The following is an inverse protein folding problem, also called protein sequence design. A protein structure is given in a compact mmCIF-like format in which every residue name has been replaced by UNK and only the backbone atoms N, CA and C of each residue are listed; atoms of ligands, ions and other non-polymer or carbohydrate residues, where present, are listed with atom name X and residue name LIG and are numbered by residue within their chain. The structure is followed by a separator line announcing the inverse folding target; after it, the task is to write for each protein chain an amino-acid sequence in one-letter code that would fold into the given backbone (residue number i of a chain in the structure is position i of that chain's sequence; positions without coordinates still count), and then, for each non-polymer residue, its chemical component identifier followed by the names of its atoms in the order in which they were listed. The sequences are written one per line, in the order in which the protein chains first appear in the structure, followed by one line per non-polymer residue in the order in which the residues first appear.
data_IF_332022894828
#
_entry.id   IF_332022894828
#
_cell.length_a   1.000
_cell.length_b   1.000
_cell.length_c   1.000
_cell.angle_alpha   90.00
_cell.angle_beta   90.00
_cell.angle_gamma   90.00
#
_symmetry.space_group_name_H-M   'P 1'
#
loop_
_entity.id
_entity.type
_entity.pdbx_description
1 polymer ?
#
# COMPACT_ATOMS: atom_id res chain seq x y z
N UNK A 1 -37.04 -20.02 -39.34
CA UNK A 1 -35.87 -20.43 -38.47
C UNK A 1 -34.89 -20.09 -37.92
N UNK A 2 -34.23 -19.44 -37.63
CA UNK A 2 -33.14 -19.49 -36.76
C UNK A 2 -31.60 -19.64 -36.89
N UNK A 3 -31.01 -18.81 -36.56
CA UNK A 3 -30.48 -18.36 -35.37
C UNK A 3 -30.03 -16.55 -35.47
N UNK A 4 -30.57 -16.02 -34.86
CA UNK A 4 -30.07 -14.19 -34.24
C UNK A 4 -28.47 -15.15 -33.51
N UNK A 5 -27.70 -14.29 -34.25
CA UNK A 5 -26.12 -14.35 -33.48
C UNK A 5 -26.44 -13.67 -32.61
N UNK A 6 -25.93 -13.97 -31.48
CA UNK A 6 -26.09 -13.45 -30.01
C UNK A 6 -25.09 -12.40 -30.17
N UNK A 7 -25.45 -10.98 -29.31
CA UNK A 7 -24.61 -10.42 -29.50
C UNK A 7 -23.72 -10.69 -28.09
N UNK A 8 -22.31 -11.04 -28.16
CA UNK A 8 -21.51 -10.80 -26.93
C UNK A 8 -22.16 -9.83 -26.11
N UNK A 9 -22.63 -9.74 -25.33
CA UNK A 9 -22.82 -8.36 -23.92
C UNK A 9 -21.10 -7.98 -24.50
N UNK A 10 -21.52 -6.31 -24.71
CA UNK A 10 -20.38 -5.61 -24.45
C UNK A 10 -19.73 -5.56 -23.55
N UNK A 11 -18.56 -5.61 -22.97
CA UNK A 11 -17.71 -5.24 -21.38
C UNK A 11 -17.97 -3.96 -21.24
N UNK A 12 -19.20 -4.16 -20.47
CA UNK A 12 -19.70 -2.39 -19.93
C UNK A 12 -18.29 -1.47 -19.48
N UNK A 13 -18.34 -0.89 -20.20
CA UNK A 13 -16.71 0.51 -19.18
C UNK A 13 -16.91 0.05 -17.81
N UNK A 14 -16.18 -0.96 -16.80
CA UNK A 14 -16.54 -1.58 -15.69
C UNK A 14 -15.62 0.11 -14.99
N UNK A 15 -16.57 0.55 -13.87
CA UNK A 15 -16.07 1.80 -13.56
C UNK A 15 -14.67 0.96 -13.19
N UNK A 16 -13.40 2.33 -13.49
CA UNK A 16 -11.91 1.25 -12.82
C UNK A 16 -11.89 1.70 -11.61
N UNK A 17 -11.30 0.99 -10.35
CA UNK A 17 -10.79 1.88 -9.01
C UNK A 17 -9.49 1.60 -9.31
N UNK A 18 -9.36 2.87 -8.59
CA UNK A 18 -7.69 2.20 -7.84
C UNK A 18 -8.09 2.42 -6.09
N UNK A 19 -7.59 1.69 -5.30
CA UNK A 19 -6.89 1.35 -3.82
C UNK A 19 -6.05 1.93 -3.91
N UNK A 20 -5.65 3.19 -2.90
CA UNK A 20 -4.22 3.25 -2.03
C UNK A 20 -4.15 2.83 -0.65
N UNK A 21 -3.48 2.29 0.17
CA UNK A 21 -3.51 1.77 1.40
C UNK A 21 -2.29 2.22 2.18
N UNK A 22 -2.08 3.44 3.28
CA UNK A 22 -1.03 3.64 3.71
C UNK A 22 -1.58 3.04 5.43
N UNK A 23 -0.42 2.09 5.79
CA UNK A 23 -0.15 1.52 6.91
C UNK A 23 0.66 2.62 7.96
N UNK A 24 0.02 3.12 8.46
CA UNK A 24 0.83 3.90 10.22
C UNK A 24 0.77 3.13 11.08
N UNK A 25 1.81 3.50 12.26
CA UNK A 25 1.93 2.62 13.27
C UNK A 25 0.58 2.91 14.67
N UNK A 26 -0.24 3.62 14.08
CA UNK A 26 -1.50 3.99 14.99
C UNK A 26 -2.96 3.79 14.10
N UNK A 27 -3.13 4.35 13.30
CA UNK A 27 -3.97 4.53 11.41
C UNK A 27 -3.76 3.73 10.80
N UNK A 28 -4.49 3.01 10.11
CA UNK A 28 -4.24 2.63 8.52
C UNK A 28 -5.22 3.79 7.79
N UNK A 29 -5.05 4.16 6.63
CA UNK A 29 -5.59 4.93 5.78
C UNK A 29 -5.77 4.28 4.48
N UNK A 30 -7.17 4.87 3.94
CA UNK A 30 -7.68 4.03 2.34
C UNK A 30 -8.06 5.05 1.96
N UNK A 31 -7.48 5.49 0.57
CA UNK A 31 -8.60 6.35 -0.38
C UNK A 31 -8.51 5.33 -1.60
N UNK A 32 -10.20 5.52 -2.15
CA UNK A 32 -11.05 4.62 -3.02
C UNK A 32 -11.01 5.79 -4.09
N UNK A 33 -10.13 5.34 -5.56
CA UNK A 33 -10.55 6.63 -6.55
C UNK A 33 -11.52 5.90 -7.58
N UNK A 34 -12.67 6.35 -8.22
CA UNK A 34 -13.45 5.92 -9.11
C UNK A 34 -12.29 7.04 -10.28
N UNK A 35 -11.54 6.06 -11.55
CA UNK A 35 -11.03 6.55 -12.65
C UNK A 35 -12.20 7.28 -13.57
N UNK A 36 -13.57 7.05 -13.18
CA UNK A 36 -14.03 7.80 -14.09
C UNK A 36 -15.27 8.96 -13.91
N UNK A 37 -14.95 8.60 -12.46
CA UNK A 37 -16.02 10.10 -12.11
C UNK A 37 -15.52 10.89 -11.52
N UNK A 38 -13.81 10.34 -11.35
CA UNK A 38 -12.98 10.87 -10.39
C UNK A 38 -13.20 11.29 -8.90
N UNK A 39 -14.96 10.37 -8.40
CA UNK A 39 -14.84 10.74 -6.62
C UNK A 39 -13.55 10.29 -6.15
N UNK A 40 -13.71 10.61 -4.83
CA UNK A 40 -12.82 9.84 -4.03
C UNK A 40 -13.46 9.56 -2.38
N UNK A 41 -13.49 8.54 -2.01
CA UNK A 41 -13.83 8.23 -0.90
C UNK A 41 -12.84 7.75 0.22
N UNK A 42 -12.95 7.77 0.81
CA UNK A 42 -11.58 7.77 2.22
C UNK A 42 -12.06 6.64 3.55
N UNK A 43 -11.40 6.10 3.78
CA UNK A 43 -11.48 5.06 5.28
C UNK A 43 -10.30 5.40 6.15
N UNK A 44 -10.82 5.27 7.70
CA UNK A 44 -9.28 5.34 8.55
C UNK A 44 -9.78 3.77 9.71
N UNK A 45 -8.94 3.38 9.75
CA UNK A 45 -9.18 2.10 10.67
C UNK A 45 -7.58 2.10 11.47
N UNK A 46 -7.89 1.27 13.02
CA UNK A 46 -6.80 1.53 13.77
C UNK A 46 -5.67 0.38 13.08
N UNK A 47 -4.70 0.71 13.06
CA UNK A 47 -3.56 -0.08 12.86
C UNK A 47 -3.17 -1.52 13.42
N UNK A 48 -3.05 -2.54 13.81
CA UNK A 48 -2.83 -3.57 14.33
C UNK A 48 -0.68 -3.52 14.29
N UNK A 49 -0.19 -3.62 15.01
CA UNK A 49 1.08 -3.04 15.19
C UNK A 49 1.68 -4.53 15.03
N UNK A 50 1.22 -5.73 16.22
CA UNK A 50 2.00 -6.74 16.11
C UNK A 50 1.50 -7.30 14.76
N UNK A 51 0.24 -7.21 13.63
CA UNK A 51 0.25 -8.18 12.18
C UNK A 51 -0.69 -6.63 12.18
N UNK A 52 0.27 -5.72 10.63
CA UNK A 52 -0.24 -4.74 10.06
C UNK A 52 -1.10 -5.06 8.97
N UNK A 53 -1.38 -6.53 8.58
CA UNK A 53 -2.08 -6.76 7.36
C UNK A 53 -4.07 -6.77 8.07
N UNK A 54 -3.90 -7.18 9.12
CA UNK A 54 -5.26 -6.82 10.01
C UNK A 54 -5.90 -5.97 9.97
N UNK A 55 -5.41 -4.73 10.05
CA UNK A 55 -5.96 -3.24 9.82
C UNK A 55 -5.94 -2.86 8.50
N UNK A 56 -5.02 -3.81 7.62
CA UNK A 56 -4.99 -3.18 5.92
C UNK A 56 -6.43 -3.58 5.30
N UNK A 57 -6.62 -5.56 5.66
CA UNK A 57 -7.60 -5.76 4.93
C UNK A 57 -9.11 -5.77 5.69
N UNK A 58 -8.93 -4.61 7.27
CA UNK A 58 -10.18 -4.64 7.89
C UNK A 58 -10.91 -3.13 7.37
N UNK A 59 -9.51 -2.23 6.63
CA UNK A 59 -9.51 -0.88 6.17
C UNK A 59 -10.15 -1.35 4.33
N UNK A 60 -9.72 -2.40 4.38
CA UNK A 60 -9.48 -2.72 2.46
C UNK A 60 -11.70 -3.24 2.22
N UNK A 61 -11.88 -4.30 3.34
CA UNK A 61 -13.17 -4.60 3.41
C UNK A 61 -14.19 -3.60 3.67
N UNK A 62 -14.07 -2.84 4.62
CA UNK A 62 -14.56 -1.43 4.91
C UNK A 62 -15.05 -0.73 3.85
N UNK A 63 -13.84 0.10 2.99
CA UNK A 63 -14.16 1.32 2.23
C UNK A 63 -14.72 0.28 0.48
N UNK A 64 -14.69 -0.91 0.45
CA UNK A 64 -15.31 -1.36 -0.63
C UNK A 64 -16.59 -1.62 -0.08
N UNK A 65 -17.23 -2.76 0.85
CA UNK A 65 -18.63 -1.95 1.02
C UNK A 65 -19.68 -1.05 1.41
N UNK A 66 -18.57 0.14 1.95
CA UNK A 66 -19.75 1.89 2.07
C UNK A 66 -19.81 1.94 0.31
N UNK A 67 -18.86 1.46 -0.09
CA UNK A 67 -18.86 2.20 -1.84
C UNK A 67 -19.71 1.21 -2.72
N UNK A 68 -19.94 -0.19 -2.12
CA UNK A 68 -20.68 -1.00 -3.58
C UNK A 68 -19.96 -1.68 -4.08
N UNK A 69 -18.84 -1.54 -3.86
CA UNK A 69 -17.65 -1.70 -5.00
C UNK A 69 -17.30 -3.47 -5.16
N UNK A 70 -17.11 -4.21 -5.80
CA UNK A 70 -16.49 -5.26 -6.32
C UNK A 70 -15.01 -5.13 -6.26
N UNK A 71 -14.43 -6.09 -5.61
CA UNK A 71 -13.09 -6.07 -5.92
C UNK A 71 -12.56 -6.25 -6.72
N UNK A 72 -13.14 -7.00 -7.90
CA UNK A 72 -12.58 -7.13 -9.84
C UNK A 72 -13.00 -5.88 -10.25
N UNK A 73 -13.41 -4.68 -9.89
CA UNK A 73 -13.45 -3.77 -10.79
C UNK A 73 -12.42 -2.64 -10.31
N UNK A 74 -11.39 -3.10 -9.27
CA UNK A 74 -9.83 -2.55 -8.80
C UNK A 74 -9.11 -2.97 -9.84
N UNK A 75 -8.14 -1.81 -10.37
CA UNK A 75 -7.54 -2.03 -11.83
C UNK A 75 -5.94 -1.62 -11.11
N UNK A 76 -6.08 -0.94 -9.32
CA UNK A 76 -4.33 -1.61 -8.61
C UNK A 76 -5.06 -0.95 -7.38
N UNK A 77 -4.00 -1.58 -6.81
CA UNK A 77 -3.75 -1.34 -5.32
C UNK A 77 -2.36 -0.93 -5.14
N UNK A 78 -2.19 0.53 -4.45
CA UNK A 78 -1.07 0.92 -3.78
C UNK A 78 -0.96 0.48 -2.47
N UNK A 79 0.17 0.02 -1.79
CA UNK A 79 0.11 -0.56 -0.51
C UNK A 79 1.90 0.46 -0.10
N UNK A 80 1.31 1.18 0.77
CA UNK A 80 2.89 2.45 1.37
C UNK A 80 2.03 2.02 3.18
N UNK A 81 3.71 1.94 3.62
CA UNK A 81 3.79 1.87 5.00
C UNK A 81 4.71 2.61 5.77
N UNK A 82 4.49 3.10 6.87
CA UNK A 82 5.65 3.46 7.10
C UNK A 82 6.32 2.60 8.81
N UNK A 83 5.88 1.30 8.70
CA UNK A 83 6.67 0.30 9.47
C UNK A 83 7.71 0.67 9.20
N UNK A 84 8.33 0.48 8.19
CA UNK A 84 9.70 0.39 8.02
C UNK A 84 10.58 2.02 8.43
N UNK A 85 10.11 3.01 7.84
CA UNK A 85 10.82 4.01 8.49
C UNK A 85 10.92 4.30 10.49
N UNK A 86 9.52 3.78 11.15
CA UNK A 86 9.40 3.67 12.37
C UNK A 86 10.69 2.97 12.67
N UNK A 87 10.54 1.51 12.19
CA UNK A 87 11.45 0.80 12.78
C UNK A 87 13.03 0.99 12.88
N UNK A 88 13.43 1.57 11.89
CA UNK A 88 14.64 2.16 11.64
C UNK A 88 14.71 3.30 12.95
N UNK A 89 13.79 4.61 12.87
CA UNK A 89 13.90 5.92 13.74
C UNK A 89 13.91 4.95 15.37
N UNK A 90 13.02 4.04 15.76
CA UNK A 90 13.10 3.62 17.15
C UNK A 90 14.31 2.18 17.36
N UNK A 91 15.07 1.91 16.09
CA UNK A 91 16.05 1.00 16.47
C UNK A 91 15.51 0.02 16.45
N UNK A 92 14.55 -0.54 16.82
CA UNK A 92 13.60 -1.72 16.63
C UNK A 92 14.04 -2.97 15.67
N UNK A 93 14.92 -3.00 14.38
CA UNK A 93 14.91 -3.88 13.45
C UNK A 93 15.83 -5.10 13.76
N UNK A 94 16.22 -5.94 13.10
CA UNK A 94 17.08 -7.25 13.79
C UNK A 94 18.18 -7.38 13.65
N UNK A 95 18.28 -7.84 15.24
CA UNK A 95 19.91 -8.03 15.11
C UNK A 95 20.72 -8.26 13.95
N UNK A 96 22.17 -7.29 13.48
CA UNK A 96 22.39 -7.46 11.98
C UNK A 96 24.18 -7.09 12.26
N UNK A 97 24.83 -7.89 11.42
CA UNK A 97 26.11 -8.30 11.56
C UNK A 97 26.71 -7.08 10.75
N UNK A 98 27.87 -6.25 10.61
CA UNK A 98 28.63 -5.59 9.18
C UNK A 98 30.15 -7.09 9.08
N UNK A 99 30.13 -7.35 8.13
CA UNK A 99 31.14 -7.75 7.83
C UNK A 99 32.16 -6.46 6.35
N UNK A 100 33.12 -6.44 7.41
CA UNK A 100 33.88 -5.46 6.41
C UNK A 100 35.37 -6.30 6.07
N UNK A 101 36.01 -5.43 5.02
CA UNK A 101 37.65 -5.37 4.09
C UNK A 101 38.50 -5.13 6.23
N UNK A 102 39.13 -5.93 5.92
CA UNK A 102 40.70 -5.56 6.95
C UNK A 102 40.93 -4.09 6.92
N UNK A 103 40.58 -3.73 8.21
CA UNK A 103 41.19 -2.19 8.47
C UNK A 103 39.92 -1.10 8.05
N UNK A 104 38.47 -1.67 7.90
CA UNK A 104 37.22 -1.02 8.15
C UNK A 104 36.31 -0.38 8.62
N UNK A 105 36.88 -1.12 9.81
CA UNK A 105 35.48 -1.58 10.99
C UNK A 105 34.62 -0.08 10.98
N UNK A 106 34.90 0.40 11.27
CA UNK A 106 34.50 2.42 12.03
C UNK A 106 34.05 3.02 10.63
N UNK A 107 33.87 2.30 9.18
CA UNK A 107 33.54 3.08 8.18
C UNK A 107 31.88 3.58 8.59
N UNK A 108 31.00 3.27 8.95
CA UNK A 108 29.75 3.50 9.43
C UNK A 108 29.71 5.09 10.18
N UNK A 109 30.54 4.94 10.92
CA UNK A 109 30.92 6.20 11.93
C UNK A 109 31.71 6.76 11.41
N UNK A 110 32.49 6.93 10.71
CA UNK A 110 33.73 8.10 9.70
C UNK A 110 32.75 8.79 8.49
N UNK A 111 31.52 8.17 8.39
CA UNK A 111 30.58 8.14 7.25
C UNK A 111 31.15 8.33 6.03
N UNK A 112 30.67 9.72 5.36
CA UNK A 112 31.09 10.07 4.42
C UNK A 112 31.56 11.02 4.05
N UNK A 113 33.29 12.11 4.13
CA UNK A 113 33.38 12.97 3.79
C UNK A 113 32.98 14.11 3.12
N UNK A 114 31.66 14.37 2.43
CA UNK A 114 31.95 15.63 1.81
C UNK A 114 32.69 16.70 1.37
N UNK A 115 33.86 16.33 0.74
CA UNK A 115 34.36 17.33 0.77
C UNK A 115 33.72 18.42 -1.22
N UNK A 116 33.20 19.69 -0.47
CA UNK A 116 32.63 20.39 -1.40
C UNK A 116 33.86 20.45 -2.79
N UNK A 117 33.86 20.19 -3.74
CA UNK A 117 34.97 21.14 -4.37
C UNK A 117 34.88 22.44 -4.99
#
# INVERSE_FOLDING_TARGET
MTRRRGREPYLSHRARYRLSIDIGGTFTDLVLINEETGEVSVAKVLSTPKDPSIGAFEGFRRILRENGVDPSQLTAVIHATTVVTNTVIERKGAVTGLITTKGFRDVLEIGRERRAK
#
